data_IF_281824621729
#
_entry.id   IF_281824621729
#
_cell.length_a   1.000
_cell.length_b   1.000
_cell.length_c   1.000
_cell.angle_alpha   90.00
_cell.angle_beta   90.00
_cell.angle_gamma   90.00
#
_symmetry.space_group_name_H-M   'P 1'
#
loop_
_entity.id
_entity.type
_entity.pdbx_description
1 polymer ?
#
# COMPACT_ATOMS: atom_id res chain seq x y z
N UNK A 1 -15.04 4.18 27.20
CA UNK A 1 -13.96 3.63 26.50
C UNK A 1 -14.19 3.69 25.12
N UNK A 2 -13.10 4.54 24.15
CA UNK A 2 -13.01 4.66 22.95
C UNK A 2 -12.68 3.89 21.89
N UNK A 3 -13.39 3.50 20.88
CA UNK A 3 -13.17 1.87 19.91
C UNK A 3 -12.57 2.89 19.42
N UNK A 4 -11.31 2.00 18.45
CA UNK A 4 -10.48 2.10 17.07
C UNK A 4 -10.82 0.98 16.56
N UNK A 5 -11.34 0.92 15.42
CA UNK A 5 -11.14 -0.02 14.23
C UNK A 5 -10.09 0.21 13.30
N UNK A 6 -9.29 -1.19 13.31
CA UNK A 6 -8.56 -0.77 11.77
C UNK A 6 -8.60 -2.35 11.34
N UNK A 7 -8.74 -1.66 9.67
CA UNK A 7 -8.63 -2.50 8.56
C UNK A 7 -7.15 -2.68 8.12
N UNK A 8 -6.94 -3.69 7.75
CA UNK A 8 -5.72 -4.04 7.57
C UNK A 8 -5.49 -5.29 6.03
N UNK A 9 -4.70 -5.11 4.67
CA UNK A 9 -4.74 -5.58 4.23
C UNK A 9 -3.24 -5.42 3.50
N UNK A 10 -2.78 -6.88 3.38
CA UNK A 10 -1.59 -6.89 2.58
C UNK A 10 -1.13 -7.51 0.87
N UNK A 11 0.10 -7.68 0.32
CA UNK A 11 -0.21 -8.73 -1.08
C UNK A 11 -1.23 -8.56 -1.88
N UNK A 12 -1.94 -7.53 -2.22
CA UNK A 12 -2.51 -7.26 -3.20
C UNK A 12 -2.19 -7.34 -4.43
N UNK A 13 -0.88 -7.55 -4.52
CA UNK A 13 -0.26 -7.53 -6.00
C UNK A 13 -0.98 -7.34 -7.77
N UNK A 14 -1.52 -6.12 -7.48
CA UNK A 14 -2.18 -5.62 -8.65
C UNK A 14 -3.36 -6.92 -9.38
N UNK A 15 -3.23 -7.73 -8.30
CA UNK A 15 -4.88 -8.15 -8.59
C UNK A 15 -6.22 -8.12 -7.88
N UNK A 16 -6.67 -7.00 -9.02
CA UNK A 16 -7.80 -6.27 -8.53
C UNK A 16 -9.26 -6.94 -9.46
N UNK A 17 -9.20 -7.79 -9.61
CA UNK A 17 -10.61 -8.60 -10.41
C UNK A 17 -11.15 -9.50 -9.79
N UNK A 18 -12.72 -9.59 -9.65
CA UNK A 18 -13.43 -10.32 -8.98
C UNK A 18 -13.16 -11.99 -9.62
N UNK A 19 -13.42 -13.02 -8.87
CA UNK A 19 -13.13 -14.32 -9.70
C UNK A 19 -14.36 -14.90 -9.77
N UNK A 20 -15.04 -16.06 -10.71
CA UNK A 20 -16.46 -15.96 -10.86
C UNK A 20 -16.46 -17.52 -10.28
N UNK A 21 -17.02 -17.68 -8.98
CA UNK A 21 -17.19 -19.11 -8.36
C UNK A 21 -18.35 -19.19 -8.40
N UNK A 22 -18.70 -20.59 -8.59
CA UNK A 22 -20.69 -21.17 -8.69
C UNK A 22 -21.06 -19.96 -9.07
N UNK A 23 -21.21 -19.27 -10.03
CA UNK A 23 -21.69 -18.40 -11.29
C UNK A 23 -22.15 -16.92 -10.06
N UNK A 24 -20.76 -16.72 -9.14
CA UNK A 24 -20.77 -15.71 -8.40
C UNK A 24 -20.05 -15.10 -8.12
N UNK A 25 -19.36 -13.82 -8.28
CA UNK A 25 -18.07 -12.57 -8.30
C UNK A 25 -18.00 -12.27 -6.90
N UNK A 26 -16.80 -13.12 -6.69
CA UNK A 26 -16.10 -13.39 -5.67
C UNK A 26 -14.53 -12.87 -5.67
N UNK A 27 -14.35 -11.75 -4.50
CA UNK A 27 -13.41 -10.94 -4.38
C UNK A 27 -13.01 -9.77 -5.16
N UNK A 28 -11.91 -9.21 -5.41
CA UNK A 28 -11.59 -7.87 -6.15
C UNK A 28 -11.69 -6.93 -5.30
N UNK A 29 -11.06 -5.92 -6.20
CA UNK A 29 -10.96 -4.24 -5.31
C UNK A 29 -12.12 -3.54 -4.75
N UNK A 30 -13.02 -4.12 -5.76
CA UNK A 30 -14.52 -3.51 -5.37
C UNK A 30 -14.81 -4.25 -4.68
N UNK A 31 -15.26 -5.01 -4.16
CA UNK A 31 -15.32 -5.87 -2.73
C UNK A 31 -14.98 -5.18 -2.06
N UNK A 32 -13.69 -5.07 -1.94
CA UNK A 32 -12.47 -4.48 -0.91
C UNK A 32 -13.30 -3.31 -0.74
N UNK A 33 -13.15 -2.59 -1.40
CA UNK A 33 -13.64 -0.84 -1.23
C UNK A 33 -15.51 -0.55 -0.80
N UNK A 34 -15.97 -1.52 -1.39
CA UNK A 34 -17.52 -1.95 -0.64
C UNK A 34 -17.51 -2.16 0.93
N UNK A 35 -16.53 -3.31 0.94
CA UNK A 35 -16.32 -3.63 2.27
C UNK A 35 -15.80 -2.27 3.65
N UNK A 36 -15.17 -1.99 2.91
CA UNK A 36 -14.08 -0.69 3.46
C UNK A 36 -14.65 0.68 3.67
N UNK A 37 -15.69 0.87 2.79
CA UNK A 37 -16.73 1.91 2.67
C UNK A 37 -17.53 1.66 4.11
N UNK A 38 -18.25 0.52 3.81
CA UNK A 38 -19.64 0.26 4.93
C UNK A 38 -18.68 0.05 6.47
N UNK A 39 -18.03 -0.56 6.50
CA UNK A 39 -17.11 -0.60 8.26
C UNK A 39 -16.92 1.20 8.55
N UNK A 40 -16.41 2.25 7.35
CA UNK A 40 -16.34 3.34 7.75
C UNK A 40 -17.49 4.16 8.10
N UNK A 41 -18.50 3.49 7.13
CA UNK A 41 -19.82 3.55 8.32
C UNK A 41 -20.74 3.50 9.33
N UNK A 42 -20.16 2.26 9.35
CA UNK A 42 -20.87 1.96 10.77
C UNK A 42 -20.34 1.93 12.00
N UNK A 43 -18.79 2.66 11.70
CA UNK A 43 -17.96 2.32 12.56
C UNK A 43 -16.74 4.02 12.50
N UNK A 44 -17.44 4.69 13.56
CA UNK A 44 -16.92 5.91 13.51
C UNK A 44 -15.30 6.42 13.26
N UNK A 45 -14.47 5.26 14.04
CA UNK A 45 -13.25 5.47 14.25
C UNK A 45 -12.50 4.26 13.67
N UNK A 46 -12.57 4.58 12.21
CA UNK A 46 -12.09 3.19 11.32
C UNK A 46 -11.02 3.79 10.53
N UNK A 47 -9.66 2.96 10.23
CA UNK A 47 -8.40 3.47 10.18
C UNK A 47 -8.46 1.71 8.71
N UNK A 48 -7.78 2.27 7.42
CA UNK A 48 -7.53 1.18 6.45
C UNK A 48 -6.15 1.64 6.44
N UNK A 49 -5.46 0.51 6.38
CA UNK A 49 -4.02 0.43 6.33
C UNK A 49 -3.77 -1.04 5.25
N UNK A 50 -2.82 -0.68 4.39
CA UNK A 50 -2.34 -1.72 3.61
C UNK A 50 -0.38 -1.79 3.97
N UNK A 51 -0.12 -2.88 4.12
CA UNK A 51 1.32 -3.58 4.53
C UNK A 51 1.99 -3.94 3.43
N UNK A 52 2.10 -3.35 2.15
CA UNK A 52 2.61 -3.37 1.40
C UNK A 52 2.54 -4.20 -0.08
N UNK A 53 3.11 -4.57 -0.88
CA UNK A 53 2.48 -6.03 -1.47
C UNK A 53 1.64 -5.38 -2.57
N UNK A 54 1.45 -4.49 -2.96
CA UNK A 54 0.62 -3.65 -3.89
C UNK A 54 0.37 -4.48 -5.11
N UNK A 55 2.25 -4.35 -5.74
CA UNK A 55 2.56 -4.41 -7.19
C UNK A 55 2.70 -5.45 -7.03
N UNK A 56 2.86 -5.86 -9.10
CA UNK A 56 3.26 -7.13 -9.53
C UNK A 56 2.57 -8.68 -8.92
N UNK A 57 1.56 -8.93 -9.48
CA UNK A 57 0.48 -9.83 -10.22
C UNK A 57 -0.17 -10.08 -11.30
N UNK A 58 -0.80 -8.50 -11.59
CA UNK A 58 -1.94 -8.88 -12.63
C UNK A 58 -0.95 -8.47 -14.05
N UNK A 59 -1.67 -8.59 -15.13
CA UNK A 59 -1.14 -7.85 -16.37
C UNK A 59 -1.59 -5.91 -16.56
N UNK A 60 -2.31 -5.90 -15.91
CA UNK A 60 -2.40 -4.25 -16.00
C UNK A 60 -1.37 -3.59 -14.86
N UNK A 61 -1.06 -4.38 -13.96
CA UNK A 61 -0.19 -3.61 -13.19
C UNK A 61 1.09 -3.82 -14.25
N UNK A 62 1.53 -4.94 -14.19
CA UNK A 62 2.35 -5.16 -15.34
C UNK A 62 2.59 -3.95 -16.79
N UNK A 63 1.87 -3.76 -17.14
CA UNK A 63 1.50 -3.47 -18.45
C UNK A 63 2.08 -1.87 -18.21
N UNK A 64 1.16 -1.10 -17.05
CA UNK A 64 1.50 0.21 -16.60
C UNK A 64 2.45 0.55 -15.73
N UNK A 65 3.38 -0.78 -15.03
CA UNK A 65 4.48 -0.51 -14.11
C UNK A 65 3.86 -0.03 -13.04
N UNK A 66 2.64 -0.09 -12.81
CA UNK A 66 2.07 0.28 -11.08
C UNK A 66 1.39 1.40 -11.12
N UNK A 67 1.62 2.65 -11.94
CA UNK A 67 0.28 3.45 -12.53
C UNK A 67 -0.93 2.79 -12.50
N UNK A 68 -1.45 2.47 -13.07
CA UNK A 68 -3.04 1.81 -12.57
C UNK A 68 -3.21 1.03 -11.35
N UNK A 69 -1.90 0.61 -10.49
CA UNK A 69 -2.47 0.13 -9.36
C UNK A 69 -2.90 1.24 -8.39
N UNK A 70 -1.62 2.40 -8.34
CA UNK A 70 -1.73 3.75 -7.66
C UNK A 70 -2.85 4.14 -7.90
N UNK A 71 -3.26 4.30 -9.25
CA UNK A 71 -4.86 4.70 -9.47
C UNK A 71 -5.93 4.28 -8.60
N UNK A 72 -6.06 3.08 -9.00
CA UNK A 72 -6.84 2.29 -8.30
C UNK A 72 -6.52 2.45 -6.38
N UNK A 73 -5.35 2.17 -5.86
CA UNK A 73 -5.45 2.84 -4.40
C UNK A 73 -6.11 3.79 -3.86
N UNK A 74 -6.01 5.01 -5.42
CA UNK A 74 -6.33 6.01 -5.03
C UNK A 74 -7.60 6.38 -4.74
N UNK A 75 -8.46 5.29 -5.58
CA UNK A 75 -10.27 4.91 -5.23
C UNK A 75 -10.41 4.72 -3.91
N UNK A 76 -9.52 3.50 -3.78
CA UNK A 76 -9.39 2.53 -2.49
C UNK A 76 -9.36 3.58 -1.43
N UNK A 77 -8.26 4.64 -1.45
CA UNK A 77 -8.43 5.25 -0.32
C UNK A 77 -8.07 5.40 1.02
N UNK A 78 -7.01 4.71 1.13
CA UNK A 78 -5.72 3.91 2.56
C UNK A 78 -5.62 5.06 3.08
N UNK A 79 -5.55 4.85 4.22
CA UNK A 79 -4.79 6.21 4.87
C UNK A 79 -4.01 6.03 5.82
N UNK A 80 -2.93 4.49 5.46
CA UNK A 80 -1.37 4.92 5.26
C UNK A 80 -1.12 3.96 4.64
N UNK A 81 0.29 3.40 3.96
CA UNK A 81 0.43 2.69 3.23
C UNK A 81 2.04 2.40 3.50
N UNK A 82 2.38 1.27 4.04
CA UNK A 82 3.95 0.76 3.69
C UNK A 82 4.75 -0.02 2.15
N UNK A 83 5.65 -0.27 2.26
CA UNK A 83 6.21 -0.86 0.89
C UNK A 83 6.48 -2.11 1.32
N UNK A 84 6.25 -3.10 0.50
CA UNK A 84 6.64 -4.46 0.12
C UNK A 84 7.92 -4.42 -0.58
N UNK A 85 8.43 -6.05 -0.79
CA UNK A 85 9.26 -6.35 -1.73
C UNK A 85 9.32 -5.76 -2.93
N UNK A 86 7.64 -5.83 -3.46
CA UNK A 86 7.46 -5.88 -4.94
C UNK A 86 7.12 -4.32 -5.28
N UNK A 87 7.40 -3.26 -4.38
CA UNK A 87 7.23 -1.83 -4.75
C UNK A 87 8.42 -1.00 -5.15
N UNK A 88 9.70 -1.96 -5.16
CA UNK A 88 11.00 -1.89 -5.57
C UNK A 88 11.40 -2.08 -6.82
N UNK A 89 10.57 -3.23 -7.46
CA UNK A 89 10.50 -4.06 -8.62
C UNK A 89 10.95 -3.26 -10.01
N UNK A 90 9.96 -2.17 -10.26
CA UNK A 90 10.02 -1.11 -11.18
C UNK A 90 11.63 -0.39 -11.02
N UNK A 91 11.91 -0.40 -10.24
CA UNK A 91 12.95 0.38 -9.98
C UNK A 91 13.24 1.61 -8.88
N UNK A 92 14.03 1.84 -8.07
CA UNK A 92 13.91 3.50 -7.04
C UNK A 92 13.20 4.43 -7.86
N UNK A 93 13.39 4.76 -9.20
CA UNK A 93 13.46 6.22 -9.18
C UNK A 93 12.11 6.28 -10.03
N UNK A 94 11.22 4.93 -10.11
CA UNK A 94 10.12 5.13 -10.27
C UNK A 94 9.44 4.84 -9.40
N UNK A 95 9.21 4.21 -8.25
CA UNK A 95 8.65 4.00 -7.24
C UNK A 95 8.87 5.51 -6.14
N UNK A 96 9.66 6.38 -6.71
CA UNK A 96 9.70 7.76 -5.84
C UNK A 96 8.85 8.23 -7.03
N UNK A 97 8.44 8.02 -8.00
CA UNK A 97 7.29 8.74 -9.12
C UNK A 97 6.06 8.38 -8.74
N UNK A 98 5.71 6.68 -8.61
CA UNK A 98 4.37 6.36 -8.30
C UNK A 98 4.07 7.25 -6.65
N UNK A 99 5.03 7.13 -6.32
CA UNK A 99 4.93 7.89 -4.54
C UNK A 99 4.07 9.39 -4.69
N UNK A 100 4.77 9.96 -5.63
CA UNK A 100 4.17 11.42 -6.10
C UNK A 100 2.81 10.98 -6.76
N UNK A 101 2.16 9.94 -6.92
CA UNK A 101 0.83 9.98 -7.87
C UNK A 101 0.43 9.58 -7.25
N UNK A 102 0.62 8.89 -5.93
CA UNK A 102 -0.50 8.49 -4.44
C UNK A 102 -1.16 9.47 -3.91
N UNK A 103 -2.14 9.73 -3.74
CA UNK A 103 -3.04 10.75 -2.83
C UNK A 103 -3.00 10.25 -0.81
N UNK A 104 -2.46 9.36 -0.65
CA UNK A 104 -2.50 8.37 0.48
C UNK A 104 -0.93 8.17 0.54
N UNK A 105 -0.61 8.60 2.08
CA UNK A 105 0.50 8.47 2.80
C UNK A 105 1.34 7.44 2.97
N UNK A 106 2.75 7.30 1.90
CA UNK A 106 3.34 6.02 1.85
C UNK A 106 4.67 6.08 2.80
N UNK A 107 4.74 5.13 3.93
CA UNK A 107 5.62 5.24 4.66
C UNK A 107 6.70 3.99 5.17
N UNK A 108 8.17 4.48 5.37
CA UNK A 108 9.17 3.30 5.14
C UNK A 108 10.32 4.29 6.36
N UNK A 109 10.82 3.53 7.28
CA UNK A 109 11.51 3.99 8.43
C UNK A 109 12.66 3.35 8.22
N UNK A 110 13.45 2.73 7.62
CA UNK A 110 14.33 1.89 7.62
C UNK A 110 15.25 1.76 6.08
N UNK A 111 14.58 2.37 4.52
CA UNK A 111 14.90 2.21 3.33
C UNK A 111 15.46 3.56 3.51
N UNK A 112 17.01 3.45 3.00
CA UNK A 112 18.00 4.66 3.41
C UNK A 112 19.13 4.80 1.98
N UNK A 113 19.43 5.44 1.49
CA UNK A 113 20.11 6.22 0.30
C UNK A 113 21.94 6.05 0.46
N UNK A 114 22.66 5.33 0.21
CA UNK A 114 23.87 4.00 0.56
C UNK A 114 24.65 5.53 0.70
N UNK A 115 24.57 6.73 0.19
CA UNK A 115 25.90 7.66 -0.42
C UNK A 115 25.60 8.59 1.16
N UNK A 116 24.32 9.13 1.22
CA UNK A 116 24.18 10.16 2.32
C UNK A 116 23.16 9.63 3.78
N UNK A 117 23.02 8.50 3.54
CA UNK A 117 22.15 8.01 4.54
C UNK A 117 20.86 8.55 4.31
N UNK A 118 20.68 9.26 3.88
CA UNK A 118 18.94 10.07 3.81
C UNK A 118 18.09 9.01 3.65
N UNK A 119 17.18 8.98 4.10
CA UNK A 119 15.69 8.34 4.08
C UNK A 119 15.38 8.45 2.59
N UNK A 120 14.22 7.11 1.88
CA UNK A 120 14.14 7.81 1.11
C UNK A 120 12.11 7.85 1.18
N UNK A 121 11.73 7.72 2.01
CA UNK A 121 10.25 8.38 2.47
C UNK A 121 10.39 8.41 3.98
N UNK A 122 9.18 9.21 3.92
CA UNK A 122 9.03 9.57 5.39
C UNK A 122 8.88 8.00 6.51
N UNK A 123 9.19 8.19 7.37
CA UNK A 123 9.86 6.92 8.10
C UNK A 123 8.23 6.69 9.32
N UNK A 124 7.10 7.46 9.56
CA UNK A 124 6.08 7.43 9.72
C UNK A 124 5.06 8.32 9.73
N UNK A 125 3.64 8.02 9.93
CA UNK A 125 2.61 8.94 9.97
C UNK A 125 1.88 8.59 10.71
N UNK A 126 1.26 10.07 11.19
CA UNK A 126 0.34 9.60 12.19
C UNK A 126 -0.92 10.44 11.90
N UNK A 127 -2.01 9.36 12.44
CA UNK A 127 -3.57 9.66 12.41
C UNK A 127 -3.92 9.78 13.52
N UNK A 128 -4.40 11.38 13.97
CA UNK A 128 -5.67 11.49 14.89
C UNK A 128 -7.27 11.14 14.68
N UNK A 129 -7.68 9.92 15.37
CA UNK A 129 -9.05 9.77 15.30
C UNK A 129 -9.65 10.07 16.21
N UNK A 130 -10.83 10.78 17.04
CA UNK A 130 -11.43 11.00 18.08
C UNK A 130 -10.66 11.19 19.33
N UNK A 131 -9.64 12.30 18.72
CA UNK A 131 -8.59 12.72 20.17
C UNK A 131 -7.32 11.63 19.95
N UNK A 132 -7.52 10.92 19.43
CA UNK A 132 -6.35 9.56 19.88
C UNK A 132 -5.72 9.70 18.40
N UNK A 133 -4.35 9.91 18.96
CA UNK A 133 -2.79 9.94 18.44
C UNK A 133 -2.40 8.59 18.04
N UNK A 134 -2.48 7.95 16.74
CA UNK A 134 -2.21 6.64 16.06
C UNK A 134 -0.72 6.80 15.23
N UNK A 135 -0.03 6.45 16.29
CA UNK A 135 1.36 6.05 15.29
C UNK A 135 1.59 5.27 14.24
N UNK A 136 1.54 5.07 12.63
CA UNK A 136 2.53 4.48 12.14
C UNK A 136 3.78 4.14 11.82
N UNK A 137 4.36 2.69 11.28
CA UNK A 137 5.80 2.62 11.55
C UNK A 137 5.59 1.71 10.13
N UNK A 138 6.54 2.23 9.16
CA UNK A 138 6.37 1.52 8.27
C UNK A 138 8.21 0.74 8.32
N UNK A 139 7.97 -0.45 8.14
CA UNK A 139 9.40 -1.52 8.26
C UNK A 139 9.20 -2.33 6.90
N UNK A 140 10.32 -2.49 6.04
CA UNK A 140 10.84 -3.58 4.54
C UNK A 140 11.66 -4.61 6.00
N UNK A 141 11.81 -5.67 5.34
CA UNK A 141 12.77 -6.90 5.34
C UNK A 141 14.10 -6.44 5.27
N UNK A 142 15.25 -6.71 5.33
CA UNK A 142 16.54 -6.25 4.71
C UNK A 142 16.56 -7.43 3.78
N UNK A 143 16.38 -8.67 4.20
CA UNK A 143 16.34 -9.23 2.68
C UNK A 143 15.72 -9.52 1.26
N UNK A 144 15.18 -8.40 1.24
CA UNK A 144 14.37 -7.87 -0.33
C UNK A 144 15.33 -6.86 -0.88
N UNK A 145 16.57 -6.90 0.02
CA UNK A 145 17.50 -5.69 -0.82
C UNK A 145 18.80 -6.21 -1.71
N UNK A 146 18.73 -7.29 -1.62
CA UNK A 146 19.54 -8.19 -2.19
C UNK A 146 19.22 -8.45 -3.50
N UNK A 147 17.86 -8.98 -3.89
CA UNK A 147 17.22 -8.87 -5.18
C UNK A 147 17.16 -7.54 -6.11
N UNK A 148 17.17 -6.11 -5.69
CA UNK A 148 16.93 -5.08 -6.19
C UNK A 148 18.46 -4.88 -7.07
N UNK A 149 19.66 -5.04 -6.09
CA UNK A 149 20.88 -5.24 -6.78
C UNK A 149 21.37 -6.13 -7.63
N UNK A 150 20.49 -7.29 -8.30
CA UNK A 150 20.83 -7.95 -9.07
C UNK A 150 20.28 -7.74 -10.42
N UNK A 151 19.18 -6.91 -10.37
CA UNK A 151 18.75 -6.11 -11.84
C UNK A 151 19.41 -5.24 -11.92
N UNK A 152 21.04 -5.34 -12.85
CA UNK A 152 21.54 -4.40 -13.26
C UNK A 152 20.58 -3.44 -14.80
N UNK A 153 20.49 -2.72 -14.50
CA UNK A 153 19.99 -1.72 -15.77
C UNK A 153 20.98 -1.57 -17.06
#
# INVERSE_FOLDING_TARGET
MKKLTILHSNDLHGDFLAEEVDSQLIGGVSMLSGYVGKVREEEKNTIYCIAGDMFRGSVIDSEFRGISTIEIMNMLAPDVVTIGNHEIDYGIAHLLFLEKCAKFPIINANLHITTNHARLFKSHHIIEVDGMKILFIGILTESVLPMAKKRRW
#
